data_IF_587735587980
#
_entry.id   IF_587735587980
#
_cell.length_a   1.000
_cell.length_b   1.000
_cell.length_c   1.000
_cell.angle_alpha   90.00
_cell.angle_beta   90.00
_cell.angle_gamma   90.00
#
_symmetry.space_group_name_H-M   'P 1'
#
loop_
_entity.id
_entity.type
_entity.pdbx_description
1 polymer ?
#
# COMPACT_ATOMS: atom_id res chain seq x y z
N UNK A 1 -2.68 17.14 -10.22
CA UNK A 1 -4.05 17.64 -9.73
C UNK A 1 -4.51 17.68 -8.34
N UNK A 2 -5.06 18.32 -8.22
CA UNK A 2 -5.83 18.23 -7.03
C UNK A 2 -6.56 17.35 -5.97
N UNK A 3 -6.63 16.13 -6.84
CA UNK A 3 -7.01 14.90 -6.64
C UNK A 3 -6.58 14.35 -6.35
N UNK A 4 -5.22 13.86 -6.77
CA UNK A 4 -4.42 12.69 -6.35
C UNK A 4 -3.89 13.26 -4.86
N UNK A 5 -3.89 14.55 -4.43
CA UNK A 5 -3.72 14.70 -3.85
C UNK A 5 -4.27 14.36 -2.48
N UNK A 6 -5.66 14.57 -2.48
CA UNK A 6 -6.91 14.62 -1.43
C UNK A 6 -6.79 13.08 -1.05
N UNK A 7 -6.37 11.70 -2.03
CA UNK A 7 -6.46 10.52 -1.87
C UNK A 7 -4.75 10.26 -0.47
N UNK A 8 -3.92 11.02 -0.61
CA UNK A 8 -2.40 11.07 -0.38
C UNK A 8 -3.21 11.56 1.20
N UNK A 9 -3.49 12.74 0.91
CA UNK A 9 -3.85 13.63 1.91
C UNK A 9 -4.57 12.51 3.16
N UNK A 10 -5.66 12.09 2.94
CA UNK A 10 -6.67 11.14 3.57
C UNK A 10 -5.82 9.66 4.58
N UNK A 11 -5.42 9.47 3.47
CA UNK A 11 -4.23 8.21 3.83
C UNK A 11 -3.30 8.84 4.82
N UNK A 12 -2.39 9.94 4.43
CA UNK A 12 -1.71 10.22 5.95
C UNK A 12 -2.50 10.45 6.85
N UNK A 13 -3.49 11.36 6.68
CA UNK A 13 -4.20 11.38 7.96
C UNK A 13 -4.99 10.34 8.83
N UNK A 14 -5.10 9.34 8.55
CA UNK A 14 -5.28 8.00 8.97
C UNK A 14 -4.04 7.84 9.52
N UNK A 15 -2.76 7.62 8.38
CA UNK A 15 -1.51 6.85 9.43
C UNK A 15 -1.08 7.77 10.65
N UNK A 16 -0.99 8.93 10.57
CA UNK A 16 -0.86 9.89 11.76
C UNK A 16 -1.52 9.58 12.59
N UNK A 17 -3.01 9.48 12.77
CA UNK A 17 -3.82 9.60 14.02
C UNK A 17 -3.97 7.92 14.50
N UNK A 18 -2.75 6.67 14.04
CA UNK A 18 -2.19 5.51 14.14
C UNK A 18 -0.91 5.96 14.75
N UNK A 19 -0.05 7.20 15.13
CA UNK A 19 0.99 7.31 15.68
C UNK A 19 1.66 6.92 14.54
N UNK A 20 1.71 7.12 13.54
CA UNK A 20 2.28 6.61 12.15
C UNK A 20 3.11 7.98 12.06
N UNK A 21 4.54 8.06 12.33
CA UNK A 21 5.16 9.63 12.20
C UNK A 21 5.65 9.55 10.39
N UNK A 22 4.81 10.50 10.01
CA UNK A 22 6.09 11.01 8.19
C UNK A 22 7.03 11.00 8.47
N UNK A 23 7.99 10.24 7.85
CA UNK A 23 9.55 10.30 7.53
C UNK A 23 10.28 10.81 6.01
N UNK A 24 9.19 11.18 5.07
CA UNK A 24 9.68 11.60 3.58
C UNK A 24 10.97 12.42 3.68
N UNK A 25 11.18 13.18 4.80
CA UNK A 25 12.08 14.39 5.05
C UNK A 25 13.46 13.58 5.25
N UNK A 26 13.51 12.70 6.11
CA UNK A 26 14.95 11.76 5.97
C UNK A 26 15.13 11.11 4.77
N UNK A 27 14.87 10.78 4.25
CA UNK A 27 14.85 9.93 2.94
C UNK A 27 14.89 10.72 1.77
N UNK A 28 16.49 10.85 1.52
CA UNK A 28 17.37 11.48 0.03
C UNK A 28 16.75 10.70 -1.39
N UNK A 29 16.97 9.38 -0.94
CA UNK A 29 16.82 8.36 -2.33
C UNK A 29 14.96 8.11 -2.23
N UNK A 30 14.97 7.61 -3.62
CA UNK A 30 13.62 7.11 -3.86
C UNK A 30 13.61 5.51 -3.99
N UNK A 31 14.44 5.05 -3.59
CA UNK A 31 14.91 3.52 -3.40
C UNK A 31 14.65 3.09 -1.83
N UNK A 32 13.81 2.18 -1.30
CA UNK A 32 14.67 1.59 -0.02
C UNK A 32 14.69 0.29 -0.21
N UNK A 33 16.18 0.42 1.16
CA UNK A 33 17.08 -1.12 1.23
C UNK A 33 17.15 -0.96 2.60
N UNK A 34 17.17 -1.93 3.38
CA UNK A 34 17.58 -2.04 4.41
C UNK A 34 18.73 -1.30 5.12
N UNK A 35 19.65 -0.89 3.90
CA UNK A 35 21.04 -0.04 4.11
C UNK A 35 20.95 1.42 4.57
N UNK A 36 19.57 1.71 3.74
CA UNK A 36 19.25 3.35 3.73
C UNK A 36 18.03 4.11 4.18
N UNK A 37 17.65 3.19 5.32
CA UNK A 37 16.63 3.72 6.25
C UNK A 37 17.23 4.24 7.22
N UNK A 38 17.15 5.58 7.80
CA UNK A 38 17.29 6.35 8.67
C UNK A 38 17.05 5.62 10.02
N UNK A 39 18.06 5.87 10.77
CA UNK A 39 18.12 5.58 12.00
C UNK A 39 17.00 6.37 13.10
N UNK A 40 16.57 7.08 12.48
CA UNK A 40 15.25 8.05 13.14
C UNK A 40 13.90 6.66 12.98
N UNK A 41 14.02 6.15 12.08
CA UNK A 41 13.16 4.81 12.07
C UNK A 41 13.00 3.69 13.18
N UNK A 42 14.44 3.14 13.90
CA UNK A 42 14.96 2.54 14.73
C UNK A 42 13.89 2.33 15.71
N UNK A 43 12.83 3.09 16.12
CA UNK A 43 12.03 3.09 17.67
C UNK A 43 11.07 3.59 17.31
N UNK A 44 10.48 4.01 16.05
CA UNK A 44 8.94 4.36 16.03
C UNK A 44 8.68 3.64 14.53
N UNK A 45 7.29 3.60 14.77
CA UNK A 45 6.13 3.01 13.20
C UNK A 45 6.55 4.64 12.61
N UNK A 46 6.89 4.56 11.47
CA UNK A 46 7.03 5.51 10.21
C UNK A 46 6.58 5.27 8.91
N UNK A 47 5.77 5.86 8.34
CA UNK A 47 5.81 5.92 7.29
C UNK A 47 6.49 6.61 5.63
N UNK A 48 6.73 6.68 4.29
CA UNK A 48 6.86 7.25 3.52
C UNK A 48 6.23 6.90 2.59
N UNK A 49 6.60 7.81 1.24
CA UNK A 49 5.46 8.27 0.55
C UNK A 49 6.42 8.12 -1.45
N UNK A 50 5.44 7.07 -2.22
CA UNK A 50 6.04 7.31 -3.23
C UNK A 50 7.73 6.81 -3.66
N UNK A 51 7.78 5.72 -2.81
CA UNK A 51 9.66 5.04 -2.62
C UNK A 51 9.24 3.35 -3.21
N UNK A 52 10.06 3.43 -3.96
CA UNK A 52 10.36 1.68 -4.54
C UNK A 52 10.62 1.10 -3.58
N UNK A 53 10.79 -0.29 -3.23
CA UNK A 53 11.29 -0.78 -2.45
C UNK A 53 12.32 -2.04 -3.24
N UNK A 54 13.89 -2.07 -2.66
CA UNK A 54 14.61 -3.22 -3.63
C UNK A 54 13.95 -4.41 -3.70
N UNK A 55 14.06 -5.07 -4.93
CA UNK A 55 13.48 -6.70 -5.09
C UNK A 55 12.67 -6.31 -6.00
N UNK A 56 11.82 -5.50 -5.51
CA UNK A 56 10.01 -5.56 -5.92
C UNK A 56 10.06 -4.87 -7.63
N UNK A 57 10.43 -5.85 -8.52
CA UNK A 57 10.39 -5.84 -9.86
C UNK A 57 9.15 -6.07 -10.59
N UNK A 58 7.95 -4.83 -11.56
CA UNK A 58 6.93 -5.20 -12.05
C UNK A 58 6.54 -5.76 -13.19
N UNK A 59 6.50 -7.56 -13.60
CA UNK A 59 6.61 -8.73 -14.32
C UNK A 59 6.65 -7.44 -15.93
N UNK A 60 5.46 -6.62 -16.14
CA UNK A 60 4.79 -6.18 -17.31
C UNK A 60 6.01 -5.30 -18.04
N UNK A 61 6.88 -4.18 -17.18
CA UNK A 61 7.70 -3.61 -18.12
C UNK A 61 9.30 -3.55 -16.91
N UNK A 62 9.53 -4.70 -16.36
CA UNK A 62 10.89 -4.90 -15.73
C UNK A 62 11.38 -3.58 -14.89
N UNK A 63 10.76 -2.75 -14.40
CA UNK A 63 10.90 -1.33 -13.18
C UNK A 63 10.35 -1.83 -12.41
N UNK A 64 11.25 -1.05 -10.87
CA UNK A 64 10.93 -0.74 -9.77
C UNK A 64 9.47 -0.66 -9.27
N UNK A 65 8.76 -1.30 -8.76
CA UNK A 65 7.44 -0.84 -8.31
C UNK A 65 7.69 0.21 -6.95
N UNK A 66 7.11 1.89 -7.95
CA UNK A 66 7.00 2.76 -6.56
C UNK A 66 5.45 2.77 -5.61
N UNK A 67 5.39 2.55 -4.88
CA UNK A 67 4.75 2.49 -3.47
C UNK A 67 3.93 3.77 -3.18
N UNK A 68 2.62 4.13 -3.27
CA UNK A 68 1.99 5.66 -2.96
C UNK A 68 2.65 6.08 -1.40
N UNK A 69 2.46 4.37 -0.56
CA UNK A 69 2.92 4.43 0.85
C UNK A 69 3.82 3.66 1.15
N UNK A 70 4.67 3.51 2.22
CA UNK A 70 5.60 2.23 2.89
C UNK A 70 5.88 2.56 3.71
N UNK A 71 4.81 1.87 4.83
CA UNK A 71 4.89 1.82 6.25
C UNK A 71 6.45 1.36 6.96
N UNK A 72 7.20 1.46 7.91
CA UNK A 72 8.26 1.32 8.13
C UNK A 72 8.97 0.64 9.66
N UNK A 73 8.85 -0.32 9.75
CA UNK A 73 9.32 -1.15 11.14
C UNK A 73 10.83 -0.87 11.74
N UNK A 74 10.99 -0.65 12.60
CA UNK A 74 12.06 -1.36 12.76
C UNK A 74 13.63 -1.18 11.88
N UNK A 75 13.36 -0.74 10.84
CA UNK A 75 14.21 0.11 9.90
C UNK A 75 13.48 -1.32 8.81
N UNK A 76 12.93 -2.27 8.69
CA UNK A 76 12.21 -3.38 7.81
C UNK A 76 11.06 -2.39 7.44
N UNK A 77 10.36 -2.05 5.69
CA UNK A 77 9.17 -1.98 5.32
C UNK A 77 8.64 -3.19 5.70
N UNK A 78 7.03 -2.83 6.00
CA UNK A 78 6.44 -3.91 6.90
C UNK A 78 4.80 -3.71 5.78
N UNK A 79 4.69 -2.48 5.83
CA UNK A 79 3.20 -2.79 5.18
C UNK A 79 3.74 -1.52 3.32
N UNK A 80 3.14 -2.11 2.00
CA UNK A 80 3.34 -1.56 0.85
C UNK A 80 1.64 -1.27 0.91
N UNK A 81 1.21 0.05 0.56
CA UNK A 81 0.28 0.72 0.11
C UNK A 81 0.11 1.03 -1.43
N UNK A 82 -0.73 1.15 -2.28
CA UNK A 82 -1.63 1.82 -3.16
C UNK A 82 -2.77 2.21 -2.73
N UNK A 83 -3.37 3.34 -3.87
CA UNK A 83 -4.16 3.89 -3.77
C UNK A 83 -4.94 4.76 -4.83
N UNK A 84 -6.03 4.18 -4.99
CA UNK A 84 -7.25 4.17 -6.15
C UNK A 84 -8.50 5.09 -5.75
N UNK A 85 -8.30 6.64 -5.84
CA UNK A 85 -9.47 7.53 -5.52
C UNK A 85 -10.09 8.06 -6.75
N UNK A 86 -11.45 7.84 -7.13
CA UNK A 86 -12.73 8.12 -8.09
C UNK A 86 -13.06 9.44 -7.91
N UNK A 87 -12.72 10.72 -7.68
CA UNK A 87 -13.34 11.43 -7.21
C UNK A 87 -13.45 12.34 -9.13
N UNK A 88 -14.84 12.37 -9.12
CA UNK A 88 -15.41 13.26 -10.13
C UNK A 88 -15.56 12.10 -11.21
N UNK A 89 -17.16 12.00 -11.51
CA UNK A 89 -18.05 11.80 -12.76
C UNK A 89 -17.21 12.05 -14.28
N UNK A 90 -16.42 10.77 -14.42
CA UNK A 90 -15.69 10.73 -15.55
C UNK A 90 -14.78 9.16 -15.49
N UNK A 91 -14.83 8.54 -15.73
CA UNK A 91 -14.15 7.41 -16.15
C UNK A 91 -12.63 7.48 -15.89
N UNK A 92 -12.64 6.53 -14.83
CA UNK A 92 -11.42 5.47 -14.63
C UNK A 92 -12.15 3.89 -14.31
N UNK A 93 -13.28 4.13 -15.11
CA UNK A 93 -13.67 2.44 -15.43
C UNK A 93 -12.67 2.15 -15.52
N UNK A 94 -12.30 1.32 -15.58
CA UNK A 94 -10.81 0.51 -16.29
C UNK A 94 -9.91 0.57 -14.65
N UNK A 95 -10.04 0.04 -13.67
CA UNK A 95 -9.34 -1.07 -12.53
C UNK A 95 -8.21 -1.95 -13.24
N UNK A 96 -7.38 -2.15 -13.57
CA UNK A 96 -6.45 -2.67 -14.21
C UNK A 96 -6.24 -3.73 -13.01
N UNK A 97 -7.35 -4.69 -12.80
CA UNK A 97 -6.82 -5.59 -11.58
C UNK A 97 -5.96 -6.45 -11.98
N UNK A 98 -5.68 -6.73 -12.88
CA UNK A 98 -4.54 -7.90 -13.12
C UNK A 98 -3.20 -6.67 -13.01
N UNK A 99 -3.17 -5.75 -13.08
CA UNK A 99 -1.96 -4.92 -12.63
C UNK A 99 -1.55 -5.04 -11.03
N UNK A 100 -3.06 -5.36 -9.79
CA UNK A 100 -3.06 -5.09 -8.46
C UNK A 100 -2.67 -6.78 -8.37
N UNK A 101 -3.28 -7.80 -9.20
CA UNK A 101 -3.18 -9.40 -9.27
C UNK A 101 -1.45 -9.91 -9.29
N UNK A 102 -1.61 -9.37 -10.20
CA UNK A 102 0.26 -9.09 -10.66
C UNK A 102 1.40 -9.12 -9.53
N UNK A 103 1.07 -7.42 -9.54
CA UNK A 103 2.01 -7.07 -8.02
C UNK A 103 1.91 -7.87 -7.12
N UNK A 104 0.80 -8.27 -6.40
CA UNK A 104 0.30 -9.42 -5.52
C UNK A 104 1.74 -10.37 -5.79
N UNK A 105 1.69 -10.85 -6.87
CA UNK A 105 2.43 -11.83 -7.49
C UNK A 105 3.85 -11.63 -7.28
N UNK A 106 4.26 -10.23 -8.05
CA UNK A 106 5.92 -10.08 -7.86
C UNK A 106 5.87 -9.12 -5.79
N UNK A 107 4.91 -8.99 -5.36
CA UNK A 107 5.65 -9.04 -3.79
C UNK A 107 5.69 -10.64 -3.15
N UNK A 108 4.93 -11.49 -3.71
CA UNK A 108 4.53 -12.73 -2.92
C UNK A 108 6.25 -13.32 -3.84
N UNK A 109 7.00 -12.85 -4.90
CA UNK A 109 7.98 -13.56 -4.92
C UNK A 109 9.23 -13.09 -4.67
N UNK A 110 8.98 -11.60 -4.07
CA UNK A 110 10.13 -10.81 -3.44
C UNK A 110 10.10 -11.63 -1.80
N UNK A 111 9.21 -11.93 -1.63
CA UNK A 111 8.65 -12.01 -0.56
C UNK A 111 9.72 -13.55 -0.14
N UNK A 112 9.64 -14.30 -0.83
CA UNK A 112 10.21 -16.04 -1.34
C UNK A 112 11.51 -15.31 -1.36
N UNK A 113 11.72 -14.56 -2.37
CA UNK A 113 13.22 -14.80 -3.16
C UNK A 113 14.46 -14.33 -1.79
N UNK A 114 13.95 -13.52 -1.26
CA UNK A 114 14.88 -12.64 -0.16
C UNK A 114 14.06 -12.47 1.22
N UNK A 115 13.84 -13.57 1.68
CA UNK A 115 13.37 -13.85 2.97
C UNK A 115 12.56 -12.51 3.52
N UNK A 116 11.71 -12.20 2.83
CA UNK A 116 11.07 -10.84 3.43
C UNK A 116 9.30 -11.24 3.79
N UNK A 117 8.88 -10.43 4.68
CA UNK A 117 7.74 -10.77 5.07
C UNK A 117 6.82 -9.02 4.76
N UNK A 118 6.94 -8.47 3.38
CA UNK A 118 5.94 -7.57 2.88
C UNK A 118 4.40 -8.07 3.09
N UNK A 119 3.57 -6.79 3.43
CA UNK A 119 2.02 -6.75 3.00
C UNK A 119 1.81 -5.91 2.83
N UNK A 120 0.78 -5.95 2.05
CA UNK A 120 -0.28 -5.12 0.77
C UNK A 120 -1.01 -4.44 1.05
N UNK A 121 -1.51 -3.49 1.05
CA UNK A 121 -2.60 -2.95 1.10
C UNK A 121 -3.13 -2.05 -0.55
N UNK A 122 -4.26 -2.57 -1.05
CA UNK A 122 -4.97 -1.96 -1.85
C UNK A 122 -6.07 -0.99 -1.55
N UNK A 123 -5.97 -0.05 -0.86
CA UNK A 123 -7.08 1.15 -0.62
C UNK A 123 -7.47 1.80 -1.58
N UNK A 124 -9.12 1.95 -1.55
CA UNK A 124 -9.83 3.21 -2.38
C UNK A 124 -10.86 4.00 -1.85
N UNK A 125 -11.52 4.24 -2.93
CA UNK A 125 -12.66 5.59 -2.37
C UNK A 125 -14.12 4.83 -1.75
N UNK A 126 -14.03 3.24 -2.46
CA UNK A 126 -15.32 2.78 -2.11
C UNK A 126 -16.10 2.78 -3.07
N UNK A 127 -16.57 4.04 -3.85
CA UNK A 127 -17.48 4.10 -4.46
C UNK A 127 -17.93 3.34 -5.89
N UNK A 128 -16.78 2.87 -6.30
CA UNK A 128 -17.01 2.27 -7.25
C UNK A 128 -17.51 0.66 -7.10
N UNK A 129 -17.41 -0.17 -5.49
CA UNK A 129 -17.90 -1.54 -5.37
C UNK A 129 -19.05 -1.03 -5.04
N UNK A 130 -19.81 -0.18 -4.96
CA UNK A 130 -21.43 0.22 -4.96
C UNK A 130 -22.06 -0.21 -6.04
N UNK A 131 -21.44 -0.48 -7.13
CA UNK A 131 -22.32 -0.50 -8.17
C UNK A 131 -21.99 -2.27 -8.19
N UNK A 132 -23.41 -2.72 -9.06
CA UNK A 132 -23.53 -4.37 -9.24
C UNK A 132 -21.88 -5.06 -9.51
N UNK A 133 -21.36 -4.47 -11.06
CA UNK A 133 -20.49 -4.69 -11.80
C UNK A 133 -19.21 -4.89 -10.89
N UNK A 134 -19.13 -3.57 -9.67
CA UNK A 134 -18.21 -3.60 -9.23
C UNK A 134 -18.21 -4.43 -7.72
N UNK A 135 -19.27 -4.64 -7.21
CA UNK A 135 -19.84 -5.63 -6.15
C UNK A 135 -19.17 -7.10 -6.54
N UNK A 136 -19.33 -7.36 -7.52
CA UNK A 136 -18.99 -8.90 -8.31
C UNK A 136 -17.87 -8.86 -8.09
N UNK A 137 -16.87 -7.86 -8.57
CA UNK A 137 -15.64 -8.18 -8.68
C UNK A 137 -14.67 -7.66 -7.32
N UNK A 138 -15.53 -6.84 -6.77
CA UNK A 138 -14.82 -6.96 -5.09
C UNK A 138 -15.19 -8.42 -4.44
N UNK A 139 -15.86 -8.67 -4.87
CA UNK A 139 -16.15 -10.41 -4.21
C UNK A 139 -15.50 -10.99 -4.40
N UNK A 140 -14.79 -11.19 -6.04
CA UNK A 140 -13.87 -12.19 -6.90
C UNK A 140 -12.37 -11.56 -6.25
N UNK A 141 -11.96 -10.62 -6.20
CA UNK A 141 -10.75 -10.22 -5.72
C UNK A 141 -10.38 -10.14 -4.74
N UNK A 142 -11.41 -9.96 -3.60
CA UNK A 142 -11.18 -10.37 -1.77
C UNK A 142 -11.37 -12.31 -1.95
N UNK A 143 -12.41 -12.80 -2.98
CA UNK A 143 -12.19 -14.51 -2.84
C UNK A 143 -10.81 -15.09 -3.01
N UNK A 144 -10.29 -14.43 -4.11
CA UNK A 144 -9.15 -15.14 -5.29
C UNK A 144 -7.79 -14.64 -4.80
N UNK A 145 -8.17 -13.59 -4.58
CA UNK A 145 -6.25 -12.42 -4.57
C UNK A 145 -6.04 -12.23 -3.51
N UNK A 146 -6.89 -10.93 -2.50
CA UNK A 146 -6.77 -10.51 -1.42
C UNK A 146 -6.85 -11.47 -0.35
N UNK A 147 -6.66 -12.43 -0.10
CA UNK A 147 -6.42 -13.60 1.02
C UNK A 147 -5.23 -13.12 1.92
N UNK A 148 -5.19 -13.36 3.45
CA UNK A 148 -4.06 -13.65 4.41
C UNK A 148 -3.66 -12.02 4.89
N UNK A 149 -2.58 -11.97 3.78
CA UNK A 149 -1.72 -10.88 4.60
C UNK A 149 -1.91 -10.11 3.68
N UNK A 150 -2.64 -10.16 2.49
CA UNK A 150 -3.05 -8.57 1.53
C UNK A 150 -4.44 -8.41 2.08
N UNK A 151 -4.98 -7.20 1.72
CA UNK A 151 -5.82 -6.38 2.26
C UNK A 151 -6.33 -5.57 0.71
N UNK A 152 -7.50 -5.72 0.40
CA UNK A 152 -8.48 -4.88 -0.19
C UNK A 152 -9.38 -3.62 0.87
N UNK A 153 -8.89 -2.55 0.59
CA UNK A 153 -9.96 -1.72 1.82
C UNK A 153 -10.37 -0.55 0.97
N UNK A 154 -11.85 0.12 1.70
CA UNK A 154 -11.23 1.82 1.48
C UNK A 154 -10.98 2.04 2.69
N UNK A 155 -11.18 4.07 2.67
CA UNK A 155 -10.20 4.05 3.73
C UNK A 155 -11.13 4.47 4.74
N UNK A 156 -11.93 4.50 5.14
CA UNK A 156 -12.83 3.90 6.18
C UNK A 156 -12.35 2.65 6.75
N UNK A 157 -12.60 1.40 6.32
CA UNK A 157 -12.05 0.24 6.28
C UNK A 157 -10.27 0.21 6.99
N UNK A 158 -9.65 0.87 6.02
CA UNK A 158 -8.13 1.06 6.65
C UNK A 158 -8.04 1.70 7.88
N UNK A 159 -9.13 2.92 8.05
CA UNK A 159 -8.94 3.69 9.47
C UNK A 159 -9.00 2.25 10.87
N UNK A 160 -9.95 1.65 10.54
CA UNK A 160 -10.97 0.40 11.22
C UNK A 160 -9.46 -0.59 11.53
N UNK A 161 -9.44 -0.96 10.22
CA UNK A 161 -8.23 -2.31 10.34
C UNK A 161 -7.08 -2.09 11.06
N UNK A 162 -6.52 -0.98 10.89
CA UNK A 162 -5.35 -0.24 10.69
C UNK A 162 -4.42 -0.69 11.76
N UNK A 163 -4.72 -0.19 13.01
CA UNK A 163 -4.61 -0.51 14.39
C UNK A 163 -4.62 -1.87 14.83
N UNK A 164 -5.64 -2.77 14.34
CA UNK A 164 -5.76 -4.25 14.32
C UNK A 164 -4.77 -4.68 13.49
N UNK A 165 -4.25 -4.54 12.30
CA UNK A 165 -2.82 -4.70 11.91
C UNK A 165 -1.58 -4.54 12.35
N UNK A 166 -1.78 -3.58 12.52
CA UNK A 166 -0.27 -3.46 13.43
C UNK A 166 -0.25 -4.62 14.65
N UNK A 167 -1.22 -4.15 15.47
CA UNK A 167 -0.89 -5.41 16.58
C UNK A 167 -0.88 -6.99 16.56
N UNK A 168 -1.74 -7.11 15.52
CA UNK A 168 -1.49 -8.02 14.90
C UNK A 168 -0.27 -9.07 14.30
N UNK A 169 0.67 -8.07 13.89
CA UNK A 169 2.31 -8.06 12.65
C UNK A 169 3.31 -7.72 13.31
N UNK A 170 3.38 -6.64 14.07
CA UNK A 170 4.25 -5.88 14.62
C UNK A 170 4.45 -5.92 16.21
N UNK A 171 3.58 -6.73 16.73
CA UNK A 171 3.63 -7.23 18.42
C UNK A 171 3.19 -8.18 18.30
#
# INVERSE_FOLDING_TARGET
SIHGKYGRIKISKILENNDIVNADKYFSEKLISEKNIPDFCKGKLTYVTEKSIDGIVKRKDRKLKVFDFVIINKRKPVFLIETNFYTTSGTKIGINQNEYTDLLSDIAGCNKKHNKDYRFMWVTDGNYWLTSDGESRYNNLKLNYFRRDYELLNYNLLSKKLPLLIKKYLN
#
